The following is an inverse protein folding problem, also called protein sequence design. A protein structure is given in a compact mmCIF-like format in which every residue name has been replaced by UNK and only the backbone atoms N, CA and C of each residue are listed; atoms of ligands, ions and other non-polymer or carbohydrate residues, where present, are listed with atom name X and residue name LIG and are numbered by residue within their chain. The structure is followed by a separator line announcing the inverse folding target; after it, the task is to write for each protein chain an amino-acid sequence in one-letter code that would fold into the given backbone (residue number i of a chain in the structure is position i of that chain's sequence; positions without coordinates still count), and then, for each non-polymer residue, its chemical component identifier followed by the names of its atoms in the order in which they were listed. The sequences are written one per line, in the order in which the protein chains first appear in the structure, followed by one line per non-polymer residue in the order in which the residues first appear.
data_IF_557653167858
#
_entry.id   IF_557653167858
#
_cell.length_a   1.000
_cell.length_b   1.000
_cell.length_c   1.000
_cell.angle_alpha   90.00
_cell.angle_beta   90.00
_cell.angle_gamma   90.00
#
_symmetry.space_group_name_H-M   'P 1'
#
loop_
_entity.id
_entity.type
_entity.pdbx_description
1 polymer ?
#
# COMPACT_ATOMS: atom_id res chain seq x y z
N UNK A 1 2.97 1.64 -3.79
CA UNK A 1 2.54 0.42 -3.34
C UNK A 1 1.01 -0.01 -2.68
N UNK A 2 1.25 1.13 -1.41
CA UNK A 2 -0.10 1.07 -0.80
C UNK A 2 -1.71 1.49 -1.28
N UNK A 3 -1.17 2.50 -2.47
CA UNK A 3 -2.52 2.33 -3.11
C UNK A 3 -3.17 1.30 -4.08
N UNK A 4 -1.87 0.36 -4.27
CA UNK A 4 -2.03 -0.97 -5.43
C UNK A 4 -2.72 -1.86 -3.89
N UNK A 5 -2.51 -1.66 -2.64
CA UNK A 5 -3.01 -2.47 -1.60
C UNK A 5 -4.39 -2.15 -1.27
N UNK A 6 -4.53 -1.17 -1.63
CA UNK A 6 -5.97 -0.40 -1.01
C UNK A 6 -7.16 -0.46 -2.13
N UNK A 7 -6.65 -0.27 -3.62
CA UNK A 7 -7.19 -0.88 -4.78
C UNK A 7 -8.15 -1.95 -4.90
N UNK A 8 -6.77 -3.34 -4.46
CA UNK A 8 -7.01 -4.52 -4.49
C UNK A 8 -7.84 -5.05 -3.56
N UNK A 9 -8.12 -4.26 -2.24
CA UNK A 9 -8.66 -4.57 -1.02
C UNK A 9 -9.76 -4.67 -1.18
N UNK A 10 -10.24 -3.17 -2.48
CA UNK A 10 -11.55 -3.01 -2.73
C UNK A 10 -12.08 -4.25 -3.47
N UNK A 11 -11.47 -4.42 -4.89
CA UNK A 11 -11.16 -5.60 -5.57
C UNK A 11 -11.79 -7.29 -4.71
N UNK A 12 -10.99 -7.63 -3.68
CA UNK A 12 -11.06 -8.68 -3.25
C UNK A 12 -12.33 -8.44 -2.02
N UNK A 13 -12.77 -7.46 -1.59
CA UNK A 13 -14.63 -7.29 -1.28
C UNK A 13 -15.13 -7.98 -1.14
N UNK A 14 -15.54 -7.68 -3.00
CA UNK A 14 -16.48 -7.77 -4.24
C UNK A 14 -16.62 -9.42 -4.21
N UNK A 15 -14.91 -10.17 -4.22
CA UNK A 15 -14.68 -11.42 -4.85
C UNK A 15 -15.60 -12.53 -3.55
N UNK A 16 -16.75 -13.31 -4.26
CA UNK A 16 -18.29 -13.86 -3.76
C UNK A 16 -18.74 -13.45 -3.74
N UNK A 17 -19.30 -12.08 -4.01
CA UNK A 17 -20.55 -11.62 -4.22
C UNK A 17 -21.74 -11.81 -5.12
N UNK A 18 -22.34 -11.20 -5.23
CA UNK A 18 -23.19 -11.14 -6.58
C UNK A 18 -22.80 -10.29 -7.57
N UNK A 19 -21.55 -9.83 -7.21
CA UNK A 19 -20.59 -9.13 -8.64
C UNK A 19 -19.30 -9.37 -8.56
N UNK A 20 -19.29 -10.69 -8.16
CA UNK A 20 -17.67 -11.62 -8.63
C UNK A 20 -17.98 -11.76 -10.35
N UNK A 21 -17.22 -11.04 -11.18
CA UNK A 21 -17.30 -11.12 -12.58
C UNK A 21 -15.81 -11.86 -13.14
N UNK A 22 -15.77 -12.21 -14.24
CA UNK A 22 -14.63 -12.49 -15.00
C UNK A 22 -13.51 -11.17 -14.98
N UNK A 23 -14.18 -10.13 -15.47
CA UNK A 23 -13.64 -8.95 -15.47
C UNK A 23 -12.94 -8.33 -14.38
N UNK A 24 -13.75 -8.79 -13.00
CA UNK A 24 -13.22 -8.32 -11.74
C UNK A 24 -12.13 -8.96 -11.62
N UNK A 25 -12.24 -9.90 -11.44
CA UNK A 25 -11.14 -11.47 -11.43
C UNK A 25 -9.70 -11.06 -12.30
N UNK A 26 -9.94 -10.64 -13.04
CA UNK A 26 -8.88 -10.25 -14.64
C UNK A 26 -7.93 -9.24 -14.07
N UNK A 27 -9.17 -7.87 -13.72
CA UNK A 27 -8.51 -6.51 -12.96
C UNK A 27 -7.94 -6.52 -11.60
N UNK A 28 -8.01 -7.68 -10.52
CA UNK A 28 -7.67 -8.23 -9.55
C UNK A 28 -5.85 -8.36 -10.02
N UNK A 29 -6.06 -9.56 -11.00
CA UNK A 29 -4.83 -10.07 -11.47
C UNK A 29 -3.76 -9.34 -12.16
N UNK A 30 -4.59 -8.53 -12.73
CA UNK A 30 -3.46 -7.26 -13.14
C UNK A 30 -3.09 -6.44 -12.07
N UNK A 31 -3.60 -6.24 -11.47
CA UNK A 31 -3.42 -5.33 -9.96
C UNK A 31 -2.40 -5.91 -9.22
N UNK A 32 -2.63 -6.99 -8.87
CA UNK A 32 -1.80 -8.15 -8.38
C UNK A 32 -0.63 -7.75 -9.13
N UNK A 33 -0.11 -8.58 -9.71
CA UNK A 33 0.99 -8.45 -10.90
C UNK A 33 1.69 -6.67 -10.98
N UNK A 34 0.91 -6.15 -10.94
CA UNK A 34 1.29 -4.60 -10.99
C UNK A 34 2.10 -4.65 -9.79
N UNK A 35 0.80 -4.64 -8.62
CA UNK A 35 2.01 -4.50 -7.35
C UNK A 35 3.22 -5.30 -6.82
N UNK A 36 3.13 -6.24 -7.75
CA UNK A 36 4.13 -6.84 -7.09
C UNK A 36 5.92 -6.84 -8.09
N UNK A 37 5.52 -6.07 -9.29
CA UNK A 37 6.74 -5.50 -9.77
C UNK A 37 7.05 -4.19 -9.04
N UNK A 38 5.90 -3.78 -8.97
CA UNK A 38 6.35 -2.21 -8.10
C UNK A 38 6.84 -2.68 -6.77
N UNK A 39 6.64 -3.92 -5.92
CA UNK A 39 7.45 -4.05 -4.93
C UNK A 39 8.59 -4.57 -5.20
N UNK A 40 9.10 -5.00 -6.34
CA UNK A 40 10.61 -5.77 -6.90
C UNK A 40 11.19 -4.46 -7.04
N UNK A 41 10.46 -4.11 -8.00
CA UNK A 41 11.11 -2.69 -8.63
C UNK A 41 11.76 -1.59 -7.46
N UNK A 42 10.84 -1.54 -6.16
CA UNK A 42 11.05 -0.85 -5.55
C UNK A 42 12.16 -1.31 -4.03
N UNK A 43 12.44 -3.03 -3.97
CA UNK A 43 13.29 -3.71 -3.19
C UNK A 43 15.05 -3.47 -4.20
N UNK A 44 14.98 -3.41 -5.43
CA UNK A 44 16.21 -2.90 -6.13
C UNK A 44 16.54 -1.73 -6.24
N UNK A 45 15.62 -1.08 -6.23
CA UNK A 45 15.56 0.62 -5.89
C UNK A 45 16.50 0.77 -4.28
N UNK A 46 16.40 0.05 -3.45
CA UNK A 46 16.05 -0.04 -2.10
C UNK A 46 17.83 -0.13 -1.83
N UNK A 47 18.34 -1.55 -2.20
CA UNK A 47 19.30 -1.92 -2.41
C UNK A 47 20.43 -1.27 -3.44
N UNK A 48 20.00 -0.48 -4.52
CA UNK A 48 20.96 0.70 -4.70
C UNK A 48 21.18 2.14 -3.98
N UNK A 49 20.16 2.40 -3.45
CA UNK A 49 20.27 3.09 -2.64
C UNK A 49 21.28 2.89 -1.40
N UNK A 50 21.03 1.78 -0.77
CA UNK A 50 21.69 1.48 -0.07
C UNK A 50 23.08 0.74 0.03
N UNK A 51 23.53 0.70 -1.43
CA UNK A 51 24.86 0.98 -1.62
C UNK A 51 25.59 1.49 -2.09
N UNK A 52 25.30 3.27 -2.41
CA UNK A 52 25.49 4.06 -2.85
C UNK A 52 26.82 4.34 -1.55
N UNK A 53 27.90 5.31 -1.69
CA UNK A 53 29.02 5.88 -1.03
C UNK A 53 28.40 6.76 -0.20
N UNK A 54 28.96 6.65 0.97
CA UNK A 54 28.79 8.05 2.29
C UNK A 54 29.45 9.11 1.41
N UNK A 55 28.37 9.84 1.71
CA UNK A 55 29.57 11.86 1.59
C UNK A 55 29.46 11.91 3.13
N UNK A 56 29.58 13.37 2.72
CA UNK A 56 29.84 14.00 4.19
C UNK A 56 27.86 13.97 4.76
N UNK A 57 27.14 14.30 3.78
CA UNK A 57 25.56 14.48 4.74
C UNK A 57 25.23 12.67 4.96
N UNK A 58 26.16 12.29 5.70
CA UNK A 58 26.06 10.89 6.38
C UNK A 58 24.82 10.72 7.33
N UNK A 59 24.36 12.00 8.22
CA UNK A 59 22.96 11.59 9.22
C UNK A 59 21.91 11.71 8.68
N UNK A 60 22.34 13.05 7.28
CA UNK A 60 20.52 13.37 6.45
C UNK A 60 20.26 11.71 5.79
N UNK A 61 21.18 11.33 5.04
CA UNK A 61 21.11 10.09 4.21
C UNK A 61 20.60 8.87 5.24
N UNK A 62 21.04 8.32 6.48
CA UNK A 62 20.79 7.60 7.59
C UNK A 62 18.98 7.99 7.68
N UNK A 63 18.59 8.88 7.88
CA UNK A 63 17.55 9.39 8.50
C UNK A 63 16.38 9.46 7.18
N UNK A 64 16.77 9.52 5.91
CA UNK A 64 16.28 9.23 4.85
C UNK A 64 16.07 7.53 4.70
N UNK A 65 16.94 6.34 4.69
CA UNK A 65 17.16 5.69 4.55
C UNK A 65 16.40 4.78 5.70
N UNK A 66 16.41 5.04 6.87
CA UNK A 66 15.05 4.36 7.79
C UNK A 66 14.07 4.88 7.38
N UNK A 67 13.61 5.97 7.32
CA UNK A 67 12.28 6.41 7.06
C UNK A 67 11.57 5.63 5.45
N UNK A 68 12.65 5.45 4.68
CA UNK A 68 12.29 4.70 3.29
C UNK A 68 12.04 3.34 3.54
N UNK A 69 12.55 2.90 4.33
CA UNK A 69 12.88 1.84 4.80
C UNK A 69 11.45 1.35 5.37
N UNK A 70 11.36 1.93 6.67
CA UNK A 70 9.93 1.88 7.47
C UNK A 70 8.19 2.14 6.12
N UNK A 71 8.70 3.05 5.49
CA UNK A 71 7.21 3.82 4.73
C UNK A 71 7.32 2.13 3.37
N UNK A 72 8.47 1.66 2.90
CA UNK A 72 8.45 0.50 2.29
C UNK A 72 7.94 -0.70 2.74
N UNK A 73 8.21 -0.89 4.17
CA UNK A 73 8.16 -2.15 5.28
C UNK A 73 6.70 -2.12 5.25
N UNK A 74 6.04 -0.62 5.53
CA UNK A 74 4.45 -0.64 6.27
C UNK A 74 3.72 -1.17 4.83
N UNK A 75 4.20 -0.49 3.86
CA UNK A 75 3.03 -0.69 2.06
C UNK A 75 3.73 -2.12 2.07
N UNK A 76 4.18 -2.87 2.13
CA UNK A 76 4.84 -4.05 1.87
C UNK A 76 3.79 -5.20 2.87
N UNK A 77 4.08 -4.95 4.14
CA UNK A 77 3.00 -5.92 4.89
C UNK A 77 1.65 -5.80 5.33
N UNK A 78 1.07 -4.46 4.51
CA UNK A 78 -0.40 -4.03 4.31
C UNK A 78 -0.86 -4.82 2.47
N UNK A 79 0.20 -4.71 1.83
CA UNK A 79 0.14 -5.42 0.22
C UNK A 79 -0.12 -6.81 0.49
N UNK A 80 0.97 -7.77 1.40
CA UNK A 80 0.44 -8.77 1.62
C UNK A 80 -0.32 -9.19 2.66
N UNK A 81 -0.86 -8.81 3.26
CA UNK A 81 -2.01 -9.12 4.10
C UNK A 81 -3.56 -8.99 2.82
N UNK A 82 -3.15 -8.15 1.67
CA UNK A 82 -4.38 -7.85 1.02
C UNK A 82 -4.31 -9.53 0.08
N UNK A 83 -2.93 -9.33 -0.84
CA UNK A 83 -3.04 -10.94 -1.28
C UNK A 83 -3.42 -12.11 -0.41
N UNK A 84 -2.76 -12.52 0.64
CA UNK A 84 -3.30 -13.78 1.39
C UNK A 84 -4.52 -13.61 1.56
N UNK A 85 -5.35 -12.61 2.00
CA UNK A 85 -7.07 -12.45 1.94
C UNK A 85 -7.71 -13.43 0.43
N UNK A 86 -7.13 -12.17 -0.41
CA UNK A 86 -7.50 -12.83 -2.08
C UNK A 86 -7.38 -14.29 -2.18
N UNK A 87 -6.10 -14.88 -1.64
CA UNK A 87 -6.13 -16.39 -1.48
C UNK A 87 -7.42 -17.19 -0.40
N UNK A 88 -7.62 -16.71 0.19
CA UNK A 88 -8.12 -17.37 1.57
C UNK A 88 -9.43 -17.00 0.99
N UNK A 89 -10.08 -15.87 -0.11
CA UNK A 89 -11.72 -16.08 -0.80
C UNK A 89 -11.25 -16.97 -1.55
N UNK A 90 -10.75 -16.82 -2.76
CA UNK A 90 -10.88 -17.70 -3.61
C UNK A 90 -10.44 -19.45 -3.44
N UNK A 91 -9.54 -19.70 -2.45
CA UNK A 91 -9.76 -21.03 -1.33
C UNK A 91 -11.32 -21.44 -1.03
N UNK A 92 -11.94 -20.52 -0.28
CA UNK A 92 -12.95 -20.60 0.12
C UNK A 92 -13.96 -20.83 -1.16
N UNK A 93 -14.18 -20.25 -1.94
CA UNK A 93 -14.95 -20.34 -3.11
C UNK A 93 -14.65 -21.44 -3.48
N UNK A 94 -13.61 -22.20 -4.07
CA UNK A 94 -12.97 -23.16 -4.71
C UNK A 94 -13.64 -24.84 -3.78
N UNK A 95 -13.61 -24.66 -2.45
CA UNK A 95 -13.77 -25.22 -1.29
C UNK A 95 -15.70 -25.60 -1.12
N UNK A 96 -16.40 -24.37 -1.12
CA UNK A 96 -17.63 -24.51 -1.30
C UNK A 96 -18.30 -25.08 -2.76
N UNK A 97 -17.74 -24.67 -4.16
CA UNK A 97 -18.42 -25.41 -4.99
C UNK A 97 -17.63 -26.58 -4.97
N UNK A 98 -16.19 -26.98 -4.71
CA UNK A 98 -16.73 -28.86 -4.24
C UNK A 98 -17.53 -29.21 -3.64
N UNK A 99 -17.47 -28.95 -2.13
CA UNK A 99 -19.00 -29.19 -1.01
C UNK A 99 -19.89 -29.55 -1.89
N UNK A 100 -20.84 -28.88 -2.52
CA UNK A 100 -21.97 -28.84 -3.12
C UNK A 100 -22.22 -29.47 -4.15
N UNK A 101 -20.60 -30.37 -5.00
CA UNK A 101 -20.86 -30.96 -6.12
C UNK A 101 -20.98 -31.84 -5.22
N UNK A 102 -20.15 -32.54 -4.44
CA UNK A 102 -20.08 -33.86 -3.47
C UNK A 102 -21.74 -33.96 -2.83
N UNK A 103 -22.03 -33.51 -2.16
CA UNK A 103 -23.57 -33.78 -1.41
C UNK A 103 -24.95 -33.75 -3.18
N UNK A 104 -24.45 -33.58 -4.06
CA UNK A 104 -25.19 -33.56 -5.18
C UNK A 104 -24.86 -35.13 -6.08
N UNK A 105 -23.29 -35.46 -5.27
CA UNK A 105 -23.11 -36.85 -6.74
C UNK A 105 -22.87 -37.93 -5.51
N UNK A 106 -23.27 -37.70 -4.16
CA UNK A 106 -23.37 -38.94 -3.28
C UNK A 106 -23.54 -38.77 -1.36
N UNK A 107 -24.67 -39.18 -1.26
CA UNK A 107 -25.33 -38.94 -0.12
C UNK A 107 -26.19 -40.48 -0.23
N UNK A 108 -25.27 -41.54 -0.51
CA UNK A 108 -26.32 -43.22 -0.24
C UNK A 108 -25.12 -43.61 1.26
N UNK A 109 -25.95 -43.96 2.34
CA UNK A 109 -25.41 -44.96 3.07
C UNK A 109 -25.83 -45.74 2.53
N UNK A 110 -24.32 -46.22 2.60
CA UNK A 110 -24.65 -48.40 2.47
C UNK A 110 -24.58 -48.85 3.95
N UNK A 111 -26.02 -49.14 4.00
CA UNK A 111 -26.37 -49.66 4.61
C UNK A 111 -27.88 -50.05 5.37
N UNK A 112 -28.42 -50.60 3.99
CA UNK A 112 -30.22 -51.22 3.81
C UNK A 112 -29.66 -52.56 2.72
N UNK A 113 -29.59 -53.86 4.04
CA UNK A 113 -29.53 -54.75 3.37
C UNK A 113 -31.55 -55.36 3.90
N UNK A 114 -32.40 -55.48 2.35
CA UNK A 114 -33.51 -55.24 2.35
C UNK A 114 -34.38 -54.93 0.74
N UNK A 115 -34.85 -56.13 0.04
CA UNK A 115 -35.33 -56.44 -1.12
C UNK A 115 -36.62 -55.45 -1.31
N UNK A 116 -36.50 -55.07 -2.31
CA UNK A 116 -37.72 -54.76 -3.75
C UNK A 116 -37.03 -54.49 -4.78
N UNK A 117 -37.91 -54.37 -6.11
CA UNK A 117 -37.83 -53.96 -7.42
C UNK A 117 -38.17 -52.58 -7.51
N UNK A 118 -37.80 -52.06 -8.30
CA UNK A 118 -38.56 -50.84 -9.44
C UNK A 118 -38.57 -49.13 -9.49
N UNK A 119 -37.95 -48.76 -10.24
CA UNK A 119 -37.64 -47.91 -11.10
C UNK A 119 -36.18 -47.00 -10.56
N UNK A 120 -35.63 -47.48 -11.00
CA UNK A 120 -34.18 -46.99 -11.70
C UNK A 120 -33.76 -45.67 -12.53
N UNK A 121 -34.98 -45.59 -13.43
CA UNK A 121 -34.64 -44.57 -14.43
C UNK A 121 -35.15 -43.56 -15.16
N UNK A 122 -35.40 -42.85 -13.45
CA UNK A 122 -36.58 -41.38 -13.42
C UNK A 122 -35.93 -40.73 -12.64
N UNK A 123 -34.98 -40.86 -11.67
CA UNK A 123 -33.59 -40.26 -10.95
C UNK A 123 -32.46 -39.88 -11.85
N UNK A 124 -31.83 -40.55 -12.66
CA UNK A 124 -31.09 -40.02 -13.26
C UNK A 124 -31.18 -38.71 -14.60
N UNK A 125 -32.31 -37.62 -14.55
CA UNK A 125 -32.17 -36.72 -14.82
C UNK A 125 -32.33 -35.48 -14.29
N UNK A 126 -31.84 -35.91 -12.83
CA UNK A 126 -31.71 -34.28 -12.28
C UNK A 126 -30.83 -34.75 -11.11
N UNK A 127 -29.63 -35.69 -11.15
CA UNK A 127 -28.24 -35.38 -11.15
C UNK A 127 -28.02 -34.49 -11.74
N UNK A 128 -27.80 -33.17 -11.40
CA UNK A 128 -27.60 -31.85 -12.01
C UNK A 128 -26.24 -31.95 -12.58
N UNK A 129 -25.95 -32.20 -13.91
CA UNK A 129 -24.14 -32.39 -14.24
C UNK A 129 -23.01 -31.58 -13.68
N UNK A 130 -22.51 -31.09 -12.68
CA UNK A 130 -21.51 -30.43 -12.69
C UNK A 130 -21.44 -30.11 -13.86
N UNK A 131 -21.45 -28.70 -14.24
CA UNK A 131 -21.10 -28.30 -15.70
C UNK A 131 -19.94 -28.01 -15.69
N UNK A 132 -19.46 -28.43 -17.25
CA UNK A 132 -18.20 -28.29 -17.48
C UNK A 132 -17.91 -26.58 -17.17
N UNK A 133 -18.46 -25.76 -17.14
CA UNK A 133 -18.46 -24.26 -17.21
C UNK A 133 -17.71 -23.97 -15.78
N UNK A 134 -18.69 -24.37 -14.77
CA UNK A 134 -18.02 -24.52 -13.17
C UNK A 134 -16.79 -25.42 -12.72
N UNK A 135 -16.58 -26.43 -13.68
CA UNK A 135 -15.02 -26.54 -13.66
C UNK A 135 -14.10 -26.57 -14.23
N UNK A 136 -14.32 -25.08 -15.25
CA UNK A 136 -13.57 -24.32 -16.31
C UNK A 136 -12.82 -23.39 -15.11
N UNK A 137 -14.36 -22.77 -14.40
CA UNK A 137 -14.21 -21.71 -13.55
C UNK A 137 -13.12 -22.06 -11.92
N UNK A 138 -13.39 -23.21 -11.78
CA UNK A 138 -12.49 -23.68 -10.42
C UNK A 138 -11.27 -23.78 -10.90
N UNK A 139 -10.74 -24.49 -12.19
CA UNK A 139 -9.60 -24.47 -12.51
C UNK A 139 -8.83 -23.24 -12.50
N UNK A 140 -9.89 -22.21 -13.58
CA UNK A 140 -9.63 -20.69 -12.92
C UNK A 140 -8.96 -20.04 -12.09
N UNK A 141 -9.56 -20.11 -10.65
CA UNK A 141 -9.49 -19.82 -9.58
C UNK A 141 -8.42 -20.61 -8.75
N UNK A 142 -8.17 -21.92 -8.99
CA UNK A 142 -6.95 -23.07 -8.73
C UNK A 142 -5.83 -21.93 -9.16
N UNK A 143 -5.65 -21.80 -10.63
CA UNK A 143 -4.35 -20.85 -11.49
C UNK A 143 -4.26 -19.28 -10.42
N UNK A 144 -5.08 -18.63 -10.55
CA UNK A 144 -5.23 -17.55 -9.36
C UNK A 144 -4.81 -18.05 -7.95
N UNK A 145 -5.06 -18.63 -7.32
CA UNK A 145 -4.79 -19.08 -6.10
C UNK A 145 -2.73 -19.53 -5.79
N UNK A 146 -2.72 -20.22 -6.69
CA UNK A 146 -1.15 -20.51 -7.09
C UNK A 146 -0.67 -19.24 -7.48
N UNK A 147 -1.28 -18.71 -8.25
CA UNK A 147 -0.22 -17.36 -8.71
C UNK A 147 -0.05 -16.65 -7.17
N UNK A 148 -1.07 -16.12 -6.53
CA UNK A 148 -0.99 -15.43 -5.32
C UNK A 148 0.16 -16.47 -3.98
N UNK A 149 0.19 -17.71 -3.94
CA UNK A 149 0.97 -18.32 -3.18
C UNK A 149 2.42 -17.82 -4.00
N UNK A 150 2.59 -17.86 -5.15
CA UNK A 150 3.80 -17.66 -5.89
C UNK A 150 4.51 -16.11 -5.53
N UNK A 151 3.06 -14.86 -5.38
CA UNK A 151 3.65 -13.58 -5.64
C UNK A 151 3.95 -13.64 -3.86
N UNK A 152 3.18 -14.13 -2.62
CA UNK A 152 3.62 -13.98 -1.84
C UNK A 152 4.84 -14.67 -1.36
N UNK A 153 5.77 -15.25 -1.55
CA UNK A 153 6.76 -16.77 -1.69
C UNK A 153 7.38 -15.34 -1.94
N UNK A 154 7.47 -14.52 -2.84
CA UNK A 154 8.56 -13.03 -3.82
C UNK A 154 8.86 -12.13 -2.78
N UNK A 155 6.99 -12.00 -2.28
CA UNK A 155 7.16 -10.96 -1.32
C UNK A 155 8.35 -11.38 0.00
N UNK A 156 7.81 -12.87 0.77
CA UNK A 156 8.56 -12.73 1.69
C UNK A 156 10.36 -12.71 1.66
N UNK A 157 10.77 -13.26 0.26
CA UNK A 157 12.17 -12.74 -0.31
C UNK A 157 12.56 -11.34 0.12
N UNK A 158 11.54 -10.30 -0.29
CA UNK A 158 11.96 -8.67 -0.32
C UNK A 158 11.76 -8.67 1.13
N UNK A 159 11.05 -9.28 2.03
CA UNK A 159 11.17 -8.80 3.79
C UNK A 159 12.09 -9.89 4.33
N UNK A 160 12.78 -10.79 3.82
CA UNK A 160 14.69 -10.87 4.12
C UNK A 160 15.19 -9.77 3.95
N UNK A 161 14.98 -9.60 2.44
CA UNK A 161 16.09 -8.31 1.96
C UNK A 161 16.46 -7.35 2.73
N UNK A 162 14.37 -6.63 3.07
CA UNK A 162 14.83 -5.91 4.37
C UNK A 162 15.29 -6.14 5.60
N UNK A 163 14.89 -7.36 6.42
CA UNK A 163 15.52 -7.65 7.18
C UNK A 163 17.30 -7.20 7.05
N UNK A 164 17.86 -7.64 6.36
CA UNK A 164 19.23 -7.56 5.96
C UNK A 164 19.75 -6.09 5.68
N UNK A 165 18.96 -5.05 5.35
CA UNK A 165 19.15 -3.67 4.97
C UNK A 165 18.89 -2.81 6.53
N UNK A 166 18.22 -3.47 7.81
CA UNK A 166 17.89 -2.72 8.78
C UNK A 166 18.96 -3.24 10.14
N UNK A 167 19.28 -4.50 9.77
CA UNK A 167 20.23 -5.00 11.05
C UNK A 167 21.77 -4.99 10.78
N UNK A 168 22.35 -4.10 9.61
CA UNK A 168 22.93 -3.36 9.54
C UNK A 168 23.00 -2.14 10.22
N UNK A 169 22.00 -1.54 10.93
CA UNK A 169 21.64 -0.39 11.02
C UNK A 169 21.06 -0.85 12.92
N UNK A 170 21.89 -1.12 14.21
CA UNK A 170 21.88 -1.68 15.68
C UNK A 170 20.29 -0.61 15.66
N UNK A 171 19.20 -1.66 16.50
CA UNK A 171 18.19 -1.05 16.94
C UNK A 171 17.23 -0.09 16.21
N UNK A 172 15.80 -0.90 15.39
CA UNK A 172 14.74 -0.92 15.64
C UNK A 172 13.77 -1.79 15.06
N UNK A 173 13.43 -2.86 16.05
CA UNK A 173 12.76 -3.64 16.19
C UNK A 173 11.77 -3.24 17.33
N UNK A 174 10.99 -2.17 17.31
CA UNK A 174 9.49 -2.14 18.50
C UNK A 174 9.21 -0.54 18.12
N UNK A 175 8.43 -0.80 16.80
CA UNK A 175 7.78 0.26 16.18
C UNK A 175 6.77 -0.16 15.21
N UNK A 176 6.18 -0.78 15.40
CA UNK A 176 5.07 -1.78 14.65
C UNK A 176 3.58 -1.00 14.92
N UNK A 177 4.22 -0.17 16.42
CA UNK A 177 3.00 0.20 16.94
C UNK A 177 3.01 1.84 17.28
N UNK A 178 4.14 2.41 16.88
CA UNK A 178 3.85 3.92 16.80
C UNK A 178 4.01 5.12 15.60
N UNK A 179 3.46 4.31 14.35
CA UNK A 179 3.81 4.72 13.25
C UNK A 179 2.57 5.58 12.84
N UNK A 180 1.14 5.04 13.22
CA UNK A 180 0.26 6.05 13.04
C UNK A 180 -0.07 7.17 13.56
N UNK A 181 1.03 7.88 14.42
CA UNK A 181 0.70 9.31 15.33
C UNK A 181 1.78 10.39 14.63
N UNK A 182 2.60 9.60 13.57
CA UNK A 182 3.41 10.58 12.90
C UNK A 182 2.52 11.31 11.45
N UNK A 183 1.60 10.70 11.08
CA UNK A 183 1.32 11.22 9.35
C UNK A 183 0.57 12.62 10.05
N UNK A 184 0.02 12.62 11.71
CA UNK A 184 -0.85 13.72 11.96
C UNK A 184 0.52 15.12 12.50
N UNK A 185 1.52 14.78 12.92
CA UNK A 185 2.71 15.52 12.98
C UNK A 185 3.37 16.51 11.70
N UNK A 186 3.20 15.73 10.65
CA UNK A 186 3.71 16.38 9.70
C UNK A 186 3.04 17.47 8.74
N UNK A 187 1.43 17.03 8.79
CA UNK A 187 0.77 18.06 8.50
C UNK A 187 0.26 19.30 9.48
N UNK A 188 0.62 19.23 10.67
CA UNK A 188 0.60 20.19 12.04
C UNK A 188 2.00 21.15 11.29
N UNK A 189 3.29 20.47 11.33
CA UNK A 189 4.25 21.11 11.06
C UNK A 189 4.39 22.07 10.24
N UNK A 190 3.63 21.28 8.86
CA UNK A 190 3.93 22.04 7.55
C UNK A 190 3.09 23.48 8.00
N UNK A 191 1.70 23.00 7.97
CA UNK A 191 0.73 24.39 8.74
C UNK A 191 1.43 25.30 9.28
N UNK A 192 2.42 25.41 10.56
CA UNK A 192 2.97 26.24 11.13
C UNK A 192 3.94 26.41 10.54
N UNK A 193 5.02 26.09 9.68
CA UNK A 193 6.16 26.66 9.05
C UNK A 193 5.34 27.92 8.00
N UNK A 194 3.92 27.57 7.26
CA UNK A 194 3.41 28.50 6.41
C UNK A 194 2.55 29.63 6.79
N UNK A 195 2.38 29.49 8.44
CA UNK A 195 1.65 30.50 9.49
C UNK A 195 3.08 31.49 9.86
N UNK A 196 4.42 30.69 10.09
CA UNK A 196 5.92 31.59 10.69
C UNK A 196 5.68 32.27 9.41
N UNK A 197 6.10 31.85 8.28
CA UNK A 197 6.45 32.85 6.94
C UNK A 197 5.41 33.72 6.35
N UNK A 198 4.31 33.66 6.53
CA UNK A 198 3.14 34.74 6.34
C UNK A 198 3.59 35.95 7.37
N UNK A 199 3.70 35.64 9.00
CA UNK A 199 3.98 36.57 9.78
C UNK A 199 5.24 37.56 9.86
N UNK A 200 6.53 36.62 9.12
CA UNK A 200 7.59 37.67 9.43
C UNK A 200 7.52 37.99 8.40
N UNK A 201 6.61 37.82 6.47
CA UNK A 201 6.75 38.48 5.38
C UNK A 201 5.71 40.06 6.17
N UNK A 202 4.67 40.07 6.92
CA UNK A 202 4.15 41.24 7.62
C UNK A 202 4.75 42.00 8.04
N UNK A 203 5.60 41.66 8.66
CA UNK A 203 6.68 42.09 10.16
C UNK A 203 7.86 43.20 9.40
N UNK A 204 8.47 42.01 8.09
CA UNK A 204 9.19 42.50 7.18
C UNK A 204 8.48 43.99 6.73
N UNK A 205 7.83 44.18 6.13
CA UNK A 205 7.47 45.22 5.09
C UNK A 205 7.26 46.54 6.32
N UNK A 206 6.86 46.37 7.40
CA UNK A 206 7.04 47.46 8.82
C UNK A 206 8.38 47.88 8.94
N UNK A 207 9.77 47.05 9.20
CA UNK A 207 10.64 47.52 9.34
C UNK A 207 11.04 47.96 7.85
N UNK A 208 10.81 47.99 6.88
CA UNK A 208 11.82 48.43 5.57
C UNK A 208 10.99 49.90 5.90
N UNK A 209 9.59 49.79 5.86
CA UNK A 209 9.01 51.36 5.60
C UNK A 209 9.28 52.22 6.57
N UNK A 210 9.86 51.82 8.12
CA UNK A 210 10.66 52.92 9.21
C UNK A 210 12.21 53.02 8.83
N UNK A 211 12.52 52.20 8.12
CA UNK A 211 14.09 52.09 7.41
C UNK A 211 14.55 53.69 6.79
N UNK A 212 13.11 53.28 5.80
CA UNK A 212 13.25 54.46 4.62
C UNK A 212 12.79 55.72 4.84
N UNK A 213 11.58 55.68 6.00
CA UNK A 213 11.65 57.05 6.64
C UNK A 213 12.95 57.74 7.20
N UNK A 214 13.75 56.83 8.53
CA UNK A 214 14.61 57.62 8.69
C UNK A 214 15.89 57.92 8.23
N UNK A 215 16.16 57.14 6.81
CA UNK A 215 16.78 57.57 6.02
C UNK A 215 16.77 58.81 5.34
N UNK A 216 15.18 59.03 4.82
CA UNK A 216 14.47 60.42 4.29
C UNK A 216 15.10 61.10 4.73
N UNK A 217 14.80 61.47 6.46
CA UNK A 217 15.17 62.17 7.62
C UNK A 217 16.60 62.54 7.61
N UNK A 218 17.31 61.83 7.61
CA UNK A 218 18.75 62.00 7.71
C UNK A 218 18.77 62.45 6.67
N UNK A 219 18.69 61.96 5.43
CA UNK A 219 19.00 63.05 4.56
C UNK A 219 18.84 64.42 4.01
N UNK A 220 17.64 64.51 4.69
CA UNK A 220 17.12 66.01 5.00
C UNK A 220 18.12 66.69 5.72
N UNK A 221 18.07 66.49 6.70
CA UNK A 221 19.13 66.84 8.29
C UNK A 221 20.45 67.62 7.10
N UNK A 222 21.05 66.65 7.00
CA UNK A 222 22.32 66.56 5.97
C UNK A 222 22.27 67.66 4.65
N UNK A 223 21.66 67.72 3.99
CA UNK A 223 21.42 69.05 3.08
C UNK A 223 20.78 70.29 3.61
N UNK A 224 20.52 69.97 4.98
CA UNK A 224 20.35 71.59 5.70
C UNK A 224 21.50 71.40 6.23
N UNK A 225 22.25 70.85 6.99
CA UNK A 225 23.66 71.18 7.46
C UNK A 225 25.01 71.49 6.29
N UNK A 226 24.35 71.11 4.86
CA UNK A 226 25.19 71.82 3.86
C UNK A 226 24.80 73.03 3.53
N UNK A 227 24.02 72.58 3.33
CA UNK A 227 23.21 74.33 2.63
C UNK A 227 23.47 75.35 3.94
N UNK A 228 22.95 75.01 5.08
CA UNK A 228 23.90 76.51 6.43
C UNK A 228 25.44 76.48 6.01
N UNK A 229 26.34 75.60 6.36
CA UNK A 229 27.48 76.10 5.70
C UNK A 229 27.81 76.38 4.32
N UNK A 230 27.21 76.36 3.57
CA UNK A 230 27.34 77.30 1.98
C UNK A 230 26.82 78.64 2.08
N UNK A 231 25.97 78.85 3.11
CA UNK A 231 25.40 80.42 3.11
C UNK A 231 25.84 81.36 4.45
N UNK A 232 26.41 80.70 5.06
CA UNK A 232 28.04 81.11 6.08
C UNK A 232 28.75 81.74 5.27
#
# INVERSE_FOLDING_TARGET
LSFSASDMQRLVSLLGTEQDTSQLRHTLQQKQQQGNNLAKDTDKLMKAFTALPIGPDQRQRKLQKERLLNDFSAALNSFQRTQRQAAEKEREYVARVRASSRVSSGGQPEDSFGNAPQNYSQVQAQTEAFNEEDLRLIQERESAIRQLESDITDINDIFKDLGMMVHEQGDMIDSIEANVETADNCVQNASQQLTQAASYQQSHRKKICILLIVGAVGIVVIGLIIWGAVKQ
#
